data_IF_221801905270
#
_entry.id   IF_221801905270
#
_cell.length_a   1.000
_cell.length_b   1.000
_cell.length_c   1.000
_cell.angle_alpha   90.00
_cell.angle_beta   90.00
_cell.angle_gamma   90.00
#
_symmetry.space_group_name_H-M   'P 1'
#
loop_
_entity.id
_entity.type
_entity.pdbx_description
1 polymer ?
#
# COMPACT_ATOMS: atom_id res chain seq x y z
N UNK A 1 -9.20 -4.86 -5.37
CA UNK A 1 -7.89 -4.69 -5.00
C UNK A 1 -8.02 -6.32 -4.90
N UNK A 2 -8.89 -7.43 -4.13
CA UNK A 2 -8.37 -8.15 -4.20
C UNK A 2 -8.37 -9.28 -4.97
N UNK A 3 -8.88 -9.11 -6.31
CA UNK A 3 -8.74 -9.62 -7.55
C UNK A 3 -7.28 -9.43 -8.65
N UNK A 4 -7.02 -8.16 -7.96
CA UNK A 4 -5.72 -7.61 -8.51
C UNK A 4 -4.65 -8.25 -7.92
N UNK A 5 -4.72 -8.33 -6.82
CA UNK A 5 -3.37 -9.14 -5.96
C UNK A 5 -3.84 -10.73 -5.98
N UNK A 6 -4.57 -11.47 -6.40
CA UNK A 6 -5.15 -12.78 -7.05
C UNK A 6 -4.20 -12.48 -8.35
N UNK A 7 -4.64 -11.61 -9.50
CA UNK A 7 -4.06 -12.28 -10.86
C UNK A 7 -2.75 -11.87 -11.39
N UNK A 8 -2.31 -10.58 -10.40
CA UNK A 8 -0.82 -9.75 -10.56
C UNK A 8 0.32 -10.28 -9.61
N UNK A 9 1.72 -10.47 -10.61
CA UNK A 9 2.73 -10.24 -9.59
C UNK A 9 2.36 -8.80 -8.63
N UNK A 10 3.72 -9.09 -7.36
CA UNK A 10 4.02 -7.58 -6.73
C UNK A 10 3.89 -6.72 -7.74
N UNK A 11 4.78 -6.71 -8.58
CA UNK A 11 5.67 -5.31 -9.14
C UNK A 11 4.56 -4.85 -10.02
N UNK A 12 3.40 -5.80 -10.60
CA UNK A 12 2.29 -4.82 -11.33
C UNK A 12 1.00 -4.68 -10.29
N UNK A 13 0.73 -5.74 -8.77
CA UNK A 13 0.04 -4.83 -7.95
C UNK A 13 0.49 -3.79 -7.79
N UNK A 14 1.50 -3.05 -7.32
CA UNK A 14 2.18 -1.81 -6.85
C UNK A 14 1.55 -0.39 -7.63
N UNK A 15 1.61 -0.69 -9.42
CA UNK A 15 1.53 -0.11 -10.02
C UNK A 15 0.10 0.64 -9.98
N UNK A 16 -1.02 -0.49 -9.52
CA UNK A 16 -2.27 -0.40 -9.49
C UNK A 16 -2.88 0.24 -8.10
N UNK A 17 -1.77 0.07 -6.65
CA UNK A 17 -2.16 0.41 -5.48
C UNK A 17 -1.42 1.67 -5.56
N UNK A 18 -0.38 2.30 -6.67
CA UNK A 18 -0.15 4.08 -6.47
C UNK A 18 -1.34 4.77 -6.57
N UNK A 19 -2.01 4.45 -7.69
CA UNK A 19 -3.40 5.17 -8.07
C UNK A 19 -4.09 5.25 -7.06
N UNK A 20 -4.19 4.38 -6.09
CA UNK A 20 -5.67 4.39 -5.10
C UNK A 20 -4.47 5.00 -4.51
N UNK A 21 -3.31 4.75 -3.93
CA UNK A 21 -3.00 5.88 -2.81
C UNK A 21 -3.14 7.11 -2.66
N UNK A 22 -2.79 7.69 -4.23
CA UNK A 22 -3.15 9.24 -4.57
C UNK A 22 -4.46 9.56 -4.53
N UNK A 23 -5.05 8.60 -4.55
CA UNK A 23 -6.59 9.54 -4.53
C UNK A 23 -7.00 9.10 -2.81
N UNK A 24 -6.42 8.25 -2.58
CA UNK A 24 -6.46 8.30 -0.52
C UNK A 24 -6.14 9.30 -0.06
N UNK A 25 -5.12 9.75 -0.61
CA UNK A 25 -3.99 10.95 -0.18
C UNK A 25 -4.80 12.24 -0.03
N UNK A 26 -5.35 12.65 -1.49
CA UNK A 26 -6.65 13.60 -1.86
C UNK A 26 -7.80 13.83 -0.99
N UNK A 27 -8.57 12.86 -0.68
CA UNK A 27 -9.16 12.92 0.32
C UNK A 27 -9.16 13.37 1.79
N UNK A 28 -8.14 13.13 2.18
CA UNK A 28 -7.49 13.37 3.61
C UNK A 28 -6.44 13.91 3.44
N UNK A 29 -6.42 15.28 2.36
CA UNK A 29 -5.50 16.31 2.46
C UNK A 29 -5.81 17.07 4.12
N UNK A 30 -6.81 17.55 3.75
CA UNK A 30 -6.98 18.75 5.00
C UNK A 30 -6.44 17.85 6.48
N UNK A 31 -6.71 16.97 6.69
CA UNK A 31 -6.21 16.45 8.00
C UNK A 31 -4.81 15.59 8.06
N UNK A 32 -3.92 15.83 7.00
CA UNK A 32 -2.95 15.25 6.75
C UNK A 32 -1.67 16.03 6.11
N UNK A 33 -2.27 17.32 5.93
CA UNK A 33 -1.09 18.22 5.24
C UNK A 33 0.29 18.27 5.28
N UNK A 34 0.85 18.24 6.76
CA UNK A 34 2.35 17.14 6.50
C UNK A 34 2.75 16.93 6.01
N UNK A 35 2.04 15.57 5.65
CA UNK A 35 2.17 14.09 5.19
C UNK A 35 2.14 14.04 3.55
N UNK A 36 1.33 14.40 3.27
CA UNK A 36 0.48 14.80 2.22
C UNK A 36 1.72 15.34 1.59
N UNK A 37 2.40 16.98 1.60
CA UNK A 37 3.40 17.43 1.67
C UNK A 37 4.32 17.14 1.16
N UNK A 38 4.97 16.66 2.45
CA UNK A 38 6.13 15.54 1.85
C UNK A 38 5.93 13.99 1.16
N UNK A 39 4.81 13.37 0.78
CA UNK A 39 4.70 12.36 -0.20
C UNK A 39 4.70 13.13 -1.43
N UNK A 40 3.97 14.20 -1.64
CA UNK A 40 4.23 15.13 -2.98
C UNK A 40 5.34 15.19 -3.64
N UNK A 41 6.14 16.11 -2.70
CA UNK A 41 7.28 16.88 -3.36
C UNK A 41 8.44 16.05 -2.83
N UNK A 42 8.72 15.14 -2.16
CA UNK A 42 10.17 14.24 -2.01
C UNK A 42 9.71 13.08 -2.81
N UNK A 43 9.68 12.74 -4.10
CA UNK A 43 9.79 11.47 -4.77
C UNK A 43 10.86 10.47 -4.26
N UNK A 44 11.78 10.71 -3.29
CA UNK A 44 12.15 9.36 -2.52
C UNK A 44 11.37 8.89 -1.50
N UNK A 45 11.04 9.78 -0.69
CA UNK A 45 9.66 9.05 0.23
C UNK A 45 8.65 8.95 -0.14
N UNK A 46 8.14 9.53 -1.50
CA UNK A 46 6.65 8.84 -2.15
C UNK A 46 6.91 7.25 -2.24
N UNK A 47 8.20 7.05 -3.16
CA UNK A 47 8.74 5.79 -3.51
C UNK A 47 8.63 4.88 -2.51
N UNK A 48 9.49 5.39 -1.24
CA UNK A 48 9.69 4.47 -0.54
C UNK A 48 8.24 3.71 0.36
N UNK A 49 7.39 5.50 0.65
CA UNK A 49 6.10 4.94 1.20
C UNK A 49 5.21 3.83 0.45
N UNK A 50 5.03 4.11 -1.26
CA UNK A 50 4.43 3.32 -2.18
C UNK A 50 4.65 1.80 -2.23
N UNK A 51 5.65 1.91 -2.09
CA UNK A 51 6.77 -0.05 -2.37
C UNK A 51 6.40 -0.57 -0.86
N UNK A 52 6.31 0.53 0.35
CA UNK A 52 5.79 -0.44 1.94
C UNK A 52 4.71 -1.07 2.00
N UNK A 53 3.76 0.61 1.51
CA UNK A 53 2.53 0.32 1.72
C UNK A 53 1.88 -0.55 0.71
N UNK A 54 2.03 -0.92 -0.73
CA UNK A 54 2.14 -2.16 -1.77
C UNK A 54 2.28 -3.24 -0.97
N UNK A 55 3.02 -3.85 -0.33
CA UNK A 55 3.84 -4.60 -0.11
C UNK A 55 3.46 -5.01 0.89
N UNK A 56 2.35 -4.44 1.85
CA UNK A 56 1.82 -4.71 3.48
C UNK A 56 0.41 -5.51 2.77
N UNK A 57 -0.40 -4.10 1.84
CA UNK A 57 -1.47 -4.61 1.18
C UNK A 57 -1.65 -5.53 0.66
N UNK A 58 -0.88 -6.36 -0.16
CA UNK A 58 -0.40 -7.48 -0.98
C UNK A 58 -0.50 -8.87 -0.38
N UNK A 59 0.41 -8.35 0.94
CA UNK A 59 0.89 -9.68 1.83
C UNK A 59 -0.33 -9.68 2.35
N UNK A 60 -1.88 -8.57 3.11
CA UNK A 60 -2.89 -9.00 3.39
C UNK A 60 -3.38 -9.39 2.98
N UNK A 61 -3.96 -8.96 1.31
CA UNK A 61 -4.77 -9.41 0.59
C UNK A 61 -4.50 -10.54 0.40
N UNK A 62 -3.01 -11.55 0.05
CA UNK A 62 -2.33 -12.65 -0.13
C UNK A 62 -2.82 -13.64 1.45
N UNK A 63 -2.53 -12.82 2.36
CA UNK A 63 -2.24 -13.46 3.68
C UNK A 63 -3.71 -13.92 4.71
N UNK A 64 -4.40 -14.32 4.48
CA UNK A 64 -5.38 -15.16 5.04
C UNK A 64 -4.48 -15.92 5.36
N UNK A 65 -3.19 -16.11 6.09
CA UNK A 65 -1.70 -17.46 5.57
C UNK A 65 -0.96 -17.05 6.30
N UNK A 66 -0.22 -16.40 7.48
CA UNK A 66 0.70 -17.02 8.57
C UNK A 66 0.69 -16.27 9.72
N UNK A 67 -0.64 -16.46 10.17
CA UNK A 67 -0.48 -15.52 11.64
C UNK A 67 -1.54 -15.82 12.74
N UNK A 68 -2.50 -16.78 12.43
CA UNK A 68 -2.98 -17.76 13.20
C UNK A 68 -2.68 -19.01 13.92
N UNK A 69 -1.41 -19.32 13.05
CA UNK A 69 -0.68 -21.01 13.36
C UNK A 69 0.42 -20.88 14.13
N UNK A 70 0.37 -19.29 14.39
CA UNK A 70 2.21 -19.68 15.70
C UNK A 70 1.53 -19.35 17.55
N UNK A 71 0.37 -19.22 17.44
CA UNK A 71 -0.20 -18.79 19.26
C UNK A 71 -0.75 -20.13 19.59
N UNK A 72 -0.47 -21.77 19.08
CA UNK A 72 -0.48 -22.72 20.07
C UNK A 72 0.60 -23.91 19.41
N UNK A 73 1.93 -23.31 19.61
CA UNK A 73 3.03 -24.49 19.94
C UNK A 73 3.65 -23.81 21.13
#
# INVERSE_FOLDING_TARGET
MRQAAEVNPGDKFELVFKNLLETLFVERIDQNEEIFGKFMNDRAFQKVVTAWLASEVYKRLRGKDISYARAKE
#
